data_IF_764517130774
#
_entry.id   IF_764517130774
#
_cell.length_a   1.000
_cell.length_b   1.000
_cell.length_c   1.000
_cell.angle_alpha   90.00
_cell.angle_beta   90.00
_cell.angle_gamma   90.00
#
_symmetry.space_group_name_H-M   'P 1'
#
loop_
_entity.id
_entity.type
_entity.pdbx_description
1 polymer ?
#
# COMPACT_ATOMS: atom_id res chain seq x y z
N UNK A 1 -2.39 -7.33 12.68
CA UNK A 1 -2.34 -6.23 11.43
C UNK A 1 -2.82 -4.90 11.78
N UNK A 2 -1.74 -4.06 11.05
CA UNK A 2 -2.11 -2.33 11.38
C UNK A 2 -3.37 -2.12 10.63
N UNK A 3 -3.83 -1.58 11.41
CA UNK A 3 -5.29 -0.87 11.40
C UNK A 3 -4.47 0.56 10.32
N UNK A 4 -5.28 1.42 9.37
CA UNK A 4 -5.17 2.66 8.77
C UNK A 4 -5.47 3.62 10.06
N UNK A 5 -4.80 4.97 10.34
CA UNK A 5 -5.21 5.94 10.96
C UNK A 5 -6.36 6.23 10.39
N UNK A 6 -7.23 7.08 11.35
CA UNK A 6 -8.30 7.74 11.11
C UNK A 6 -7.63 9.34 10.41
N UNK A 7 -8.40 9.78 9.52
CA UNK A 7 -7.62 11.31 9.06
C UNK A 7 -9.14 11.76 7.98
N UNK A 8 -8.91 13.24 8.04
CA UNK A 8 -10.02 13.30 6.65
C UNK A 8 -9.75 13.18 5.88
N UNK A 9 -10.48 13.20 5.02
CA UNK A 9 -10.66 13.05 3.21
C UNK A 9 -10.90 13.98 2.48
N UNK A 10 -10.22 14.68 1.71
CA UNK A 10 -10.16 16.05 0.95
C UNK A 10 -11.03 16.06 0.06
N UNK A 11 -11.12 15.06 -0.60
CA UNK A 11 -12.45 14.88 -1.94
C UNK A 11 -13.77 14.51 -0.92
N UNK A 12 -14.14 14.60 -0.26
CA UNK A 12 -14.92 13.76 0.60
C UNK A 12 -15.57 15.10 1.77
N UNK A 13 -14.73 16.03 1.51
CA UNK A 13 -15.57 17.67 2.28
C UNK A 13 -14.93 17.51 3.71
N UNK A 14 -13.97 16.66 3.98
CA UNK A 14 -12.49 16.55 5.01
C UNK A 14 -13.72 15.70 5.97
N UNK A 15 -14.38 14.81 5.92
CA UNK A 15 -14.82 13.78 6.28
C UNK A 15 -13.63 12.92 7.30
N UNK A 16 -13.58 12.60 8.33
CA UNK A 16 -12.93 11.81 9.16
C UNK A 16 -13.21 10.29 8.82
N UNK A 17 -12.17 9.19 8.46
CA UNK A 17 -12.53 7.92 8.07
C UNK A 17 -11.11 7.27 8.28
N UNK A 18 -11.15 5.84 8.27
CA UNK A 18 -9.86 5.34 8.40
C UNK A 18 -9.01 5.44 7.24
N UNK A 19 -8.00 5.76 6.69
CA UNK A 19 -7.47 5.90 5.25
C UNK A 19 -6.23 5.63 5.37
N UNK A 20 -5.52 5.00 4.73
CA UNK A 20 -3.45 4.76 4.53
C UNK A 20 -3.20 6.07 3.68
N UNK A 21 -3.89 7.52 3.32
CA UNK A 21 -3.75 8.44 2.72
C UNK A 21 -4.94 9.19 1.96
N UNK A 22 -4.91 10.29 2.18
CA UNK A 22 -5.87 11.40 2.28
C UNK A 22 -6.02 11.17 -0.07
N UNK A 23 -7.33 11.37 0.14
CA UNK A 23 -8.02 11.41 -1.74
C UNK A 23 -7.90 12.86 -1.91
N UNK A 24 -7.36 13.81 -3.04
CA UNK A 24 -7.55 15.13 -3.09
C UNK A 24 -8.93 15.22 -3.94
N UNK A 25 -8.75 14.25 -5.18
CA UNK A 25 -9.90 13.92 -5.64
C UNK A 25 -10.71 12.52 -5.40
N UNK A 26 -11.94 12.67 -6.41
CA UNK A 26 -12.82 11.20 -6.65
C UNK A 26 -13.22 11.23 -8.14
N UNK A 27 -12.35 10.45 -8.97
CA UNK A 27 -12.33 10.34 -10.18
C UNK A 27 -13.33 9.28 -10.56
N UNK A 28 -13.84 8.45 -9.63
CA UNK A 28 -14.93 7.42 -9.63
C UNK A 28 -14.49 6.44 -10.71
N UNK A 29 -13.36 6.24 -10.61
CA UNK A 29 -12.59 4.91 -11.26
C UNK A 29 -12.14 5.27 -12.65
N UNK A 30 -12.12 6.55 -12.99
CA UNK A 30 -11.91 6.65 -14.62
C UNK A 30 -10.03 7.13 -14.73
N UNK A 31 -9.89 7.65 -13.69
CA UNK A 31 -8.51 7.86 -14.02
C UNK A 31 -7.83 7.50 -12.28
N UNK A 32 -6.65 7.20 -12.12
CA UNK A 32 -5.72 7.40 -10.66
C UNK A 32 -6.28 9.00 -10.26
N UNK A 33 -6.64 8.78 -8.43
CA UNK A 33 -6.86 10.11 -8.13
C UNK A 33 -5.54 10.56 -7.26
N UNK A 34 -6.03 12.26 -7.62
CA UNK A 34 -4.40 12.95 -6.66
C UNK A 34 -4.79 12.61 -5.29
N UNK A 35 -3.45 12.48 -4.71
CA UNK A 35 -3.44 12.19 -3.29
C UNK A 35 -2.50 12.88 -2.80
N UNK A 36 -2.58 12.71 -1.15
CA UNK A 36 -1.65 13.62 -0.37
C UNK A 36 -0.54 12.86 -0.18
N UNK A 37 1.04 13.53 -0.56
CA UNK A 37 1.72 12.80 -1.16
C UNK A 37 2.42 12.39 0.95
N UNK A 38 2.36 13.47 1.70
CA UNK A 38 2.67 13.52 3.13
C UNK A 38 2.30 12.52 4.06
N UNK A 39 0.63 12.24 3.71
CA UNK A 39 -0.19 11.42 4.10
C UNK A 39 0.23 9.90 4.03
N UNK A 40 0.49 9.63 2.55
CA UNK A 40 1.40 8.48 1.96
C UNK A 40 2.38 8.00 2.79
N UNK A 41 4.09 9.14 2.71
CA UNK A 41 4.76 8.78 3.33
C UNK A 41 4.58 8.36 5.06
N UNK A 42 4.18 8.98 5.26
CA UNK A 42 3.71 8.88 7.18
C UNK A 42 2.95 7.26 7.16
N UNK A 43 2.10 6.85 6.47
CA UNK A 43 1.59 5.19 6.30
C UNK A 43 2.49 4.70 5.87
N UNK A 44 3.34 4.84 5.04
CA UNK A 44 4.47 4.37 4.35
C UNK A 44 5.70 3.78 5.30
N UNK A 45 6.31 4.99 5.91
CA UNK A 45 6.98 5.05 7.14
C UNK A 45 6.45 4.08 8.37
N UNK A 46 4.97 4.06 8.78
CA UNK A 46 4.37 3.25 9.58
C UNK A 46 4.95 1.75 9.64
N UNK A 47 4.17 1.40 8.19
CA UNK A 47 3.89 0.00 7.67
C UNK A 47 5.97 -0.34 7.43
N UNK A 48 6.30 0.62 7.42
CA UNK A 48 8.32 -0.02 7.05
C UNK A 48 8.57 -0.32 8.69
N UNK A 49 8.82 0.67 9.42
CA UNK A 49 8.99 0.11 10.87
C UNK A 49 8.15 -1.12 11.41
N UNK A 50 6.84 -1.28 11.03
CA UNK A 50 6.44 -2.92 11.21
C UNK A 50 7.09 -3.48 10.67
N UNK A 51 7.24 -3.77 9.19
CA UNK A 51 8.22 -4.63 8.39
C UNK A 51 9.72 -5.19 9.22
N UNK A 52 10.19 -4.16 9.88
CA UNK A 52 11.51 -3.95 10.52
C UNK A 52 11.02 -4.57 11.75
N UNK A 53 10.10 -4.51 12.42
CA UNK A 53 10.11 -5.49 13.87
C UNK A 53 9.98 -6.87 13.19
N UNK A 54 8.91 -7.20 12.26
CA UNK A 54 8.79 -8.80 12.13
C UNK A 54 9.94 -9.36 11.31
N UNK A 55 10.49 -8.54 10.54
CA UNK A 55 12.00 -9.34 9.82
C UNK A 55 13.05 -9.02 11.01
N UNK A 56 13.07 -8.82 12.33
CA UNK A 56 13.81 -9.01 13.28
C UNK A 56 13.60 -10.67 13.96
N UNK A 57 12.08 -10.20 14.24
CA UNK A 57 11.49 -11.35 15.03
C UNK A 57 11.62 -12.60 13.59
N UNK A 58 11.73 -12.55 12.68
CA UNK A 58 12.20 -13.46 11.72
C UNK A 58 13.64 -14.06 11.70
N UNK A 59 14.57 -13.27 12.62
CA UNK A 59 16.11 -13.54 12.79
C UNK A 59 16.59 -12.74 11.34
N UNK A 60 16.30 -12.09 10.54
CA UNK A 60 16.99 -11.16 9.42
C UNK A 60 16.31 -11.99 8.43
N UNK A 61 15.34 -12.92 8.59
CA UNK A 61 14.85 -14.15 6.79
C UNK A 61 13.66 -13.21 6.49
N UNK A 62 13.97 -12.01 5.88
CA UNK A 62 13.26 -11.22 5.16
C UNK A 62 12.03 -11.69 4.00
N UNK A 63 12.46 -12.89 3.41
CA UNK A 63 11.82 -13.35 2.51
C UNK A 63 10.90 -14.77 3.28
N UNK A 64 10.78 -14.93 3.81
CA UNK A 64 9.71 -15.44 5.04
C UNK A 64 8.18 -14.58 5.31
N UNK A 65 8.41 -12.54 5.18
CA UNK A 65 7.69 -12.06 5.07
C UNK A 65 6.76 -11.72 3.96
N UNK A 66 6.10 -11.75 3.66
CA UNK A 66 4.64 -11.66 2.66
C UNK A 66 4.03 -9.90 3.26
N UNK A 67 3.55 -9.13 2.24
CA UNK A 67 2.81 -8.34 2.40
C UNK A 67 1.76 -8.29 1.48
N UNK A 68 0.87 -7.53 1.23
CA UNK A 68 -0.31 -7.30 1.18
C UNK A 68 -1.55 -6.23 1.41
N UNK A 69 -2.69 -6.55 0.67
CA UNK A 69 -3.79 -5.29 1.15
C UNK A 69 -4.95 -5.64 0.01
N UNK A 70 -5.97 -5.00 0.72
CA UNK A 70 -7.05 -4.72 -0.11
C UNK A 70 -7.78 -3.14 -0.80
N UNK A 71 -8.35 -2.71 -1.89
CA UNK A 71 -8.70 -1.55 -2.02
C UNK A 71 -7.31 -0.68 -1.82
N UNK A 72 -7.44 0.84 -1.31
CA UNK A 72 -6.66 1.89 -0.70
C UNK A 72 -5.47 0.52 -0.31
N UNK A 73 -5.46 0.10 0.53
CA UNK A 73 -4.78 -0.57 1.34
C UNK A 73 -3.75 -1.30 0.50
N UNK A 74 -4.13 -1.86 -0.60
CA UNK A 74 -3.59 -2.91 -2.10
C UNK A 74 -2.14 -1.75 -2.57
N UNK A 75 -3.03 -0.84 -2.84
CA UNK A 75 -2.00 0.50 -3.06
C UNK A 75 -1.07 1.11 -2.26
N UNK A 76 -1.53 0.87 -0.87
CA UNK A 76 -0.45 1.05 -0.28
C UNK A 76 0.98 0.39 0.51
N UNK A 77 0.07 -1.09 0.14
CA UNK A 77 1.05 -2.00 0.90
C UNK A 77 2.40 -2.02 -1.01
N UNK A 78 1.32 -1.93 -1.91
CA UNK A 78 2.24 -2.09 -2.65
C UNK A 78 3.14 -0.97 -3.00
N UNK A 79 3.16 0.16 -2.61
CA UNK A 79 3.99 1.41 -2.64
C UNK A 79 5.00 1.17 -1.66
N UNK A 80 4.59 0.34 -0.13
CA UNK A 80 5.37 0.08 1.14
C UNK A 80 6.43 -1.24 -0.03
N UNK A 81 5.51 -2.17 -0.22
CA UNK A 81 6.51 -3.30 -0.58
C UNK A 81 7.97 -3.22 -1.74
N UNK A 82 7.39 -1.94 -3.16
CA UNK A 82 8.44 -1.23 -3.41
C UNK A 82 9.87 -0.47 -2.54
N UNK A 83 8.76 0.40 -1.98
CA UNK A 83 9.66 1.29 -0.89
C UNK A 83 10.78 0.00 0.03
N UNK A 84 10.81 -1.00 -0.06
CA UNK A 84 11.53 -1.88 0.87
C UNK A 84 12.79 -2.76 0.51
N UNK A 85 13.72 -2.30 1.17
CA UNK A 85 14.98 -2.20 1.14
C UNK A 85 15.62 -3.71 0.83
N UNK A 86 14.76 -5.00 1.40
CA UNK A 86 15.34 -6.04 1.73
C UNK A 86 14.03 -6.99 1.10
N UNK A 87 14.98 -7.84 -0.11
CA UNK A 87 13.79 -8.58 -0.73
C UNK A 87 12.92 -9.69 0.17
N UNK A 88 11.29 -8.87 -0.12
CA UNK A 88 10.29 -9.85 0.56
C UNK A 88 10.21 -11.45 0.30
N UNK A 89 9.21 -11.47 0.86
CA UNK A 89 8.49 -13.22 0.31
C UNK A 89 7.57 -13.46 -0.96
N UNK A 90 7.31 -11.92 -0.99
CA UNK A 90 6.14 -11.54 -1.57
C UNK A 90 4.98 -10.81 -1.47
N UNK A 91 3.63 -10.76 -2.96
CA UNK A 91 3.05 -9.66 -2.57
C UNK A 91 1.59 -10.38 -2.87
N UNK A 92 0.92 -10.19 -2.08
CA UNK A 92 -0.69 -10.67 -2.43
C UNK A 92 -1.87 -9.02 -2.08
N UNK A 93 -2.27 -8.41 -3.30
CA UNK A 93 -3.36 -7.85 -3.45
C UNK A 93 -4.61 -8.28 -4.05
N UNK A 94 -5.72 -7.40 -3.60
CA UNK A 94 -7.36 -7.67 -3.73
C UNK A 94 -7.32 -6.26 -4.57
N UNK A 95 -8.59 -6.26 -5.10
CA UNK A 95 -9.07 -5.32 -5.77
C UNK A 95 -8.28 -4.07 -5.91
N UNK A 96 -7.58 -4.25 -6.25
CA UNK A 96 -6.95 -2.52 -6.36
C UNK A 96 -5.71 -2.00 -7.34
N UNK A 97 -4.74 -0.83 -7.05
CA UNK A 97 -3.87 -0.85 -8.66
C UNK A 97 -2.28 -0.51 -8.12
N UNK A 98 -1.50 0.08 -8.75
CA UNK A 98 0.05 0.57 -8.40
C UNK A 98 -0.58 1.96 -8.50
N UNK A 99 0.05 2.71 -7.79
CA UNK A 99 0.28 4.20 -7.86
C UNK A 99 1.02 4.76 -8.59
N UNK A 100 1.13 5.62 -9.45
CA UNK A 100 1.93 6.12 -10.30
C UNK A 100 3.36 7.11 -10.21
N UNK A 101 3.07 7.25 -8.09
CA UNK A 101 4.27 7.62 -7.49
C UNK A 101 5.16 6.71 -7.24
N UNK A 102 4.64 5.19 -7.00
CA UNK A 102 5.25 4.29 -6.47
C UNK A 102 6.48 3.66 -7.17
N UNK A 103 7.72 3.39 -6.74
CA UNK A 103 9.01 3.23 -7.13
C UNK A 103 9.15 2.03 -8.22
N UNK A 104 9.69 1.42 -8.84
CA UNK A 104 10.63 0.48 -9.73
C UNK A 104 11.79 -0.23 -8.94
N UNK A 105 11.51 -0.65 -7.83
CA UNK A 105 12.74 -1.65 -6.82
C UNK A 105 13.26 -2.70 -7.69
N UNK A 106 14.09 -2.85 -8.05
CA UNK A 106 15.03 -4.17 -8.51
C UNK A 106 15.20 -5.33 -7.35
N UNK A 107 15.40 -4.71 -6.32
CA UNK A 107 15.67 -5.56 -5.13
C UNK A 107 14.22 -7.19 -5.45
N UNK A 108 12.94 -6.21 -5.57
CA UNK A 108 11.61 -7.06 -5.59
C UNK A 108 11.67 -7.50 -6.73
N UNK A 109 12.26 -7.21 -7.70
CA UNK A 109 12.43 -8.08 -9.39
C UNK A 109 11.79 -9.51 -9.04
N UNK A 110 12.31 -10.42 -7.98
CA UNK A 110 12.22 -11.85 -8.64
C UNK A 110 10.78 -12.32 -7.18
N UNK A 111 10.31 -11.17 -6.33
CA UNK A 111 9.28 -11.92 -5.69
C UNK A 111 8.08 -12.24 -6.36
N UNK A 112 7.38 -13.00 -5.94
CA UNK A 112 6.11 -13.25 -6.94
C UNK A 112 5.28 -11.81 -5.92
N UNK A 113 4.77 -11.43 -7.38
CA UNK A 113 3.46 -10.37 -7.25
C UNK A 113 2.20 -11.27 -7.73
N UNK A 114 1.08 -11.22 -6.77
CA UNK A 114 -0.05 -11.52 -7.41
C UNK A 114 -1.51 -10.86 -7.05
N UNK A 115 -1.82 -10.50 -7.83
CA UNK A 115 -2.90 -9.75 -7.82
C UNK A 115 -4.40 -10.11 -8.32
N UNK A 116 -5.53 -10.20 -7.28
CA UNK A 116 -6.88 -10.18 -7.57
C UNK A 116 -7.80 -9.13 -8.21
N UNK A 117 -9.18 -9.44 -9.20
CA UNK A 117 -9.49 -8.21 -9.28
C UNK A 117 -11.02 -9.34 -9.95
N UNK A 118 -11.67 -8.91 -9.11
CA UNK A 118 -13.37 -9.13 -9.48
C UNK A 118 -13.37 -8.81 -10.66
N UNK A 119 -14.10 -9.66 -11.65
CA UNK A 119 -14.62 -9.15 -13.04
C UNK A 119 -16.44 -8.79 -12.99
N UNK A 120 -16.70 -8.87 -11.56
CA UNK A 120 -17.94 -7.59 -11.36
C UNK A 120 -17.39 -6.64 -10.94
N UNK A 121 -15.75 -6.07 -10.72
CA UNK A 121 -15.85 -5.00 -10.01
C UNK A 121 -16.16 -3.49 -10.75
N UNK A 122 -17.72 -2.89 -10.43
CA UNK A 122 -17.55 -1.54 -10.98
C UNK A 122 -17.15 -0.04 -10.28
N UNK A 123 -16.06 -0.56 -9.80
CA UNK A 123 -15.21 0.70 -8.58
C UNK A 123 -14.10 0.67 -9.36
#
# INVERSE_FOLDING_TARGET
>A
LPCAPDRPISCYGGEVMSAWYDYLTDHEGAKEDDLATETLAESRQRIIQILDCEVEALQGCSERLFLGGCSQGCAMAMDVFQHYPRRLGGFLGTIGHVLSCTPINLTQRQAPVRIYLGAADEM
#
